data_IF_093841674932
#
_entry.id   IF_093841674932
#
_cell.length_a   1.000
_cell.length_b   1.000
_cell.length_c   1.000
_cell.angle_alpha   90.00
_cell.angle_beta   90.00
_cell.angle_gamma   90.00
#
_symmetry.space_group_name_H-M   'P 1'
#
loop_
_entity.id
_entity.type
_entity.pdbx_description
1 polymer ?
#
# COMPACT_ATOMS: atom_id res chain seq x y z
N UNK A 1 -11.60 42.21 -15.25
CA UNK A 1 -10.80 42.40 -14.08
C UNK A 1 -9.86 43.38 -13.97
N UNK A 2 -9.35 44.24 -13.86
CA UNK A 2 -8.68 44.85 -13.75
C UNK A 2 -6.97 44.49 -13.17
N UNK A 3 -6.10 43.59 -13.19
CA UNK A 3 -4.80 43.20 -12.18
C UNK A 3 -4.09 44.01 -12.14
N UNK A 4 -3.13 44.17 -10.91
CA UNK A 4 -1.98 45.12 -10.49
C UNK A 4 -0.76 44.67 -11.33
N UNK A 5 -0.29 45.14 -11.86
CA UNK A 5 1.01 44.74 -12.85
C UNK A 5 2.17 44.81 -11.91
N UNK A 6 3.01 44.30 -11.73
CA UNK A 6 4.33 43.92 -11.26
C UNK A 6 5.52 43.79 -12.22
N UNK A 7 6.53 45.07 -12.91
CA UNK A 7 7.40 45.00 -13.22
C UNK A 7 8.75 43.89 -12.59
N UNK A 8 9.09 43.01 -13.40
CA UNK A 8 10.48 42.42 -12.68
C UNK A 8 11.03 41.64 -13.89
N UNK A 9 12.08 41.48 -13.39
CA UNK A 9 13.79 41.25 -14.79
C UNK A 9 13.28 39.63 -15.23
N UNK A 10 13.13 39.17 -16.02
CA UNK A 10 13.20 38.01 -16.32
C UNK A 10 13.84 36.90 -15.77
N UNK A 11 15.21 37.15 -15.85
CA UNK A 11 16.58 36.29 -15.26
C UNK A 11 16.10 35.88 -13.86
N UNK A 12 16.12 37.47 -13.59
CA UNK A 12 16.22 37.22 -11.61
C UNK A 12 15.01 36.15 -11.67
N UNK A 13 13.72 36.80 -11.79
CA UNK A 13 12.58 35.93 -11.71
C UNK A 13 12.86 34.43 -11.67
N UNK A 14 13.22 33.76 -12.90
CA UNK A 14 12.96 32.72 -13.45
C UNK A 14 14.34 31.65 -12.32
N UNK A 15 15.41 32.36 -11.74
CA UNK A 15 16.81 32.03 -11.46
C UNK A 15 15.86 31.50 -9.51
N UNK A 16 15.13 31.89 -9.04
CA UNK A 16 14.12 31.70 -7.97
C UNK A 16 13.11 31.38 -8.06
N UNK A 17 12.40 31.58 -9.32
CA UNK A 17 10.88 30.79 -8.80
C UNK A 17 10.58 29.65 -10.06
N UNK A 18 10.54 28.73 -9.31
CA UNK A 18 10.35 27.35 -10.84
C UNK A 18 9.39 27.51 -11.25
N UNK A 19 8.07 28.04 -10.60
CA UNK A 19 6.46 28.07 -11.66
C UNK A 19 7.51 28.79 -12.34
N UNK A 20 7.34 30.28 -12.45
CA UNK A 20 7.91 31.12 -13.77
C UNK A 20 8.73 30.46 -14.41
N UNK A 21 9.97 30.19 -13.99
CA UNK A 21 10.83 29.39 -14.88
C UNK A 21 10.11 28.04 -16.07
N UNK A 22 9.40 27.13 -15.24
CA UNK A 22 8.88 26.36 -16.35
C UNK A 22 7.75 26.78 -17.14
N UNK A 23 6.98 27.60 -16.75
CA UNK A 23 6.16 28.67 -17.81
C UNK A 23 6.73 29.13 -18.95
N UNK A 24 7.94 29.99 -18.57
CA UNK A 24 9.03 30.79 -19.65
C UNK A 24 9.38 29.30 -20.37
N UNK A 25 9.84 27.78 -20.07
CA UNK A 25 10.08 27.07 -20.83
C UNK A 25 9.24 26.76 -21.89
N UNK A 26 7.93 26.77 -21.33
CA UNK A 26 6.70 26.25 -22.12
C UNK A 26 6.42 27.10 -23.24
N UNK A 27 6.19 28.49 -22.67
CA UNK A 27 6.12 29.62 -23.61
C UNK A 27 7.46 30.21 -23.55
N UNK A 28 8.18 30.71 -24.24
CA UNK A 28 9.38 31.12 -24.60
C UNK A 28 9.16 32.60 -24.39
N UNK A 29 8.14 33.58 -25.43
CA UNK A 29 7.72 34.77 -25.63
C UNK A 29 7.25 34.98 -24.84
N UNK A 30 6.96 34.70 -23.65
CA UNK A 30 6.24 35.34 -22.17
C UNK A 30 6.47 36.36 -21.94
N UNK A 31 5.29 37.61 -21.81
CA UNK A 31 5.41 38.77 -21.49
C UNK A 31 4.85 38.41 -19.94
N UNK A 32 3.98 37.74 -19.79
CA UNK A 32 3.26 38.10 -18.48
C UNK A 32 3.34 36.80 -17.83
N UNK A 33 3.48 36.65 -16.42
CA UNK A 33 3.18 35.52 -15.60
C UNK A 33 1.77 35.79 -14.73
N UNK A 34 0.69 35.46 -14.88
CA UNK A 34 -0.77 35.35 -14.06
C UNK A 34 -0.96 34.68 -12.71
N UNK A 35 -1.06 35.65 -12.16
CA UNK A 35 -1.65 34.92 -10.86
C UNK A 35 -2.97 35.24 -10.56
N UNK A 36 -3.74 33.84 -10.41
CA UNK A 36 -5.63 34.26 -10.03
C UNK A 36 -5.67 34.25 -8.60
N UNK A 37 -5.08 33.86 -7.67
CA UNK A 37 -5.41 33.88 -6.45
C UNK A 37 -5.22 35.53 -5.64
N UNK A 38 -6.18 35.77 -4.68
CA UNK A 38 -6.89 36.68 -4.18
C UNK A 38 -5.71 36.81 -3.02
N UNK A 39 -4.34 37.18 -3.42
CA UNK A 39 -3.77 37.22 -2.25
C UNK A 39 -3.21 38.71 -2.04
N UNK A 40 -2.70 38.86 -0.38
CA UNK A 40 -1.87 40.40 -0.43
C UNK A 40 -0.92 40.79 -1.33
N UNK A 41 -1.67 42.12 -2.28
CA UNK A 41 -0.49 42.88 -3.39
C UNK A 41 0.86 43.65 -2.23
N UNK A 42 0.09 43.74 -1.46
CA UNK A 42 1.53 43.97 -0.39
C UNK A 42 2.81 42.90 -0.53
N UNK A 43 2.05 41.88 0.13
CA UNK A 43 2.88 40.51 0.05
C UNK A 43 4.08 40.06 -1.10
N UNK A 44 3.57 39.99 -2.33
CA UNK A 44 3.77 40.41 -3.82
C UNK A 44 4.71 41.58 -3.90
N UNK A 45 4.44 42.69 -3.47
CA UNK A 45 5.10 43.73 -4.14
C UNK A 45 6.73 42.88 -3.26
N UNK A 46 6.16 43.02 -2.13
CA UNK A 46 7.64 42.28 -1.07
C UNK A 46 8.41 41.37 -1.65
N UNK A 47 8.07 40.58 -1.90
CA UNK A 47 8.64 39.07 -2.75
C UNK A 47 9.41 39.81 -4.39
N UNK A 48 8.93 40.60 -5.00
CA UNK A 48 9.48 41.00 -6.01
C UNK A 48 10.44 42.13 -5.49
N UNK A 49 10.29 42.84 -4.61
CA UNK A 49 11.85 43.81 -3.86
C UNK A 49 12.79 42.94 -3.54
N UNK A 50 12.29 42.23 -2.67
CA UNK A 50 13.28 41.40 -2.23
C UNK A 50 13.95 40.46 -3.79
N UNK A 51 13.27 39.73 -4.53
CA UNK A 51 13.65 39.30 -6.05
C UNK A 51 14.58 40.25 -6.76
N UNK A 52 14.36 41.13 -6.60
CA UNK A 52 15.10 42.48 -7.48
C UNK A 52 16.13 42.92 -6.63
N UNK A 53 17.11 42.55 -5.30
CA UNK A 53 17.31 42.92 -4.41
C UNK A 53 17.24 44.40 -3.86
N UNK A 54 16.04 44.79 -3.92
CA UNK A 54 15.54 46.37 -3.42
C UNK A 54 15.52 46.35 -1.88
N UNK A 55 15.56 46.08 -1.77
CA UNK A 55 15.20 45.57 0.20
C UNK A 55 15.29 43.84 0.67
N UNK A 56 15.86 43.97 1.44
CA UNK A 56 15.86 42.97 2.87
C UNK A 56 14.06 42.32 3.14
N UNK A 57 13.82 41.18 3.24
CA UNK A 57 12.83 40.26 3.53
C UNK A 57 12.59 40.51 4.84
N UNK A 58 11.65 41.14 5.17
CA UNK A 58 11.06 41.42 6.83
C UNK A 58 9.73 41.98 6.70
N UNK A 59 9.45 40.54 7.10
CA UNK A 59 7.73 40.50 7.31
C UNK A 59 7.42 40.27 8.62
N UNK A 60 6.08 40.75 8.58
CA UNK A 60 5.60 40.93 10.16
C UNK A 60 4.89 39.55 10.10
N UNK A 61 3.88 39.19 11.17
CA UNK A 61 3.18 37.93 11.60
C UNK A 61 2.13 37.90 10.63
N UNK A 62 1.76 39.07 10.96
CA UNK A 62 0.58 39.42 10.16
C UNK A 62 0.42 39.13 8.73
N UNK A 63 1.86 39.18 7.62
CA UNK A 63 2.05 39.06 6.51
C UNK A 63 2.47 37.71 6.22
N UNK A 64 3.33 36.92 6.74
CA UNK A 64 3.55 35.57 6.84
C UNK A 64 2.99 34.50 5.92
N UNK A 65 1.32 34.23 6.33
CA UNK A 65 0.75 33.61 5.40
C UNK A 65 0.56 33.73 4.15
N UNK A 66 0.46 35.45 3.58
CA UNK A 66 -0.09 35.59 2.34
C UNK A 66 1.36 35.05 1.29
N UNK A 67 2.49 35.77 2.00
CA UNK A 67 3.74 35.70 1.78
C UNK A 67 4.43 34.06 1.37
N UNK A 68 4.10 32.99 1.90
CA UNK A 68 4.38 31.64 2.47
C UNK A 68 3.33 30.98 1.14
N UNK A 69 1.73 31.43 1.46
CA UNK A 69 0.89 30.89 0.37
C UNK A 69 1.55 31.41 -1.67
N UNK A 70 1.81 32.93 -1.04
CA UNK A 70 2.43 33.16 -2.82
C UNK A 70 4.13 32.53 -2.87
N UNK A 71 4.46 32.38 -2.32
CA UNK A 71 5.89 31.48 -2.15
C UNK A 71 5.57 29.88 -2.76
N UNK A 72 4.70 29.38 -1.93
CA UNK A 72 4.19 28.06 -2.78
C UNK A 72 3.42 28.08 -4.45
N UNK A 73 2.88 29.18 -4.47
CA UNK A 73 2.51 29.16 -5.79
C UNK A 73 3.27 29.82 -7.08
N UNK A 74 4.36 30.24 -6.94
CA UNK A 74 5.69 30.70 -7.38
C UNK A 74 6.70 29.13 -7.53
N UNK A 75 6.54 28.60 -6.43
CA UNK A 75 7.70 27.69 -5.81
C UNK A 75 9.14 28.49 -5.77
N UNK A 76 8.75 28.92 -4.60
CA UNK A 76 10.10 29.65 -4.07
C UNK A 76 10.53 29.25 -2.94
N UNK A 77 11.82 28.57 -2.91
CA UNK A 77 12.31 27.24 -2.15
C UNK A 77 12.82 28.29 -0.85
N UNK A 78 13.38 29.22 -0.97
CA UNK A 78 14.07 29.97 0.47
C UNK A 78 13.31 30.86 0.85
N UNK A 79 11.59 31.19 0.91
CA UNK A 79 10.92 31.49 1.10
C UNK A 79 10.30 30.23 1.97
N UNK A 80 10.29 29.32 1.08
CA UNK A 80 9.60 28.22 2.20
C UNK A 80 10.55 27.70 3.40
N UNK A 81 11.57 27.76 3.08
CA UNK A 81 13.28 27.13 4.20
C UNK A 81 12.76 27.80 5.23
N UNK A 82 12.43 29.35 5.35
CA UNK A 82 12.78 30.39 5.75
C UNK A 82 11.35 31.26 6.74
N UNK A 83 10.25 30.74 6.40
CA UNK A 83 8.84 31.13 7.36
C UNK A 83 7.80 29.88 7.34
N UNK A 84 8.77 28.45 6.86
CA UNK A 84 7.73 27.15 7.72
C UNK A 84 7.28 27.36 9.16
N UNK A 85 8.22 27.16 9.88
CA UNK A 85 8.17 27.20 11.60
C UNK A 85 7.11 28.05 11.94
N UNK A 86 7.00 29.34 11.46
CA UNK A 86 6.42 30.80 11.78
C UNK A 86 4.64 30.95 11.23
N UNK A 87 5.12 29.99 9.76
CA UNK A 87 3.63 30.17 9.01
C UNK A 87 2.82 28.65 9.80
N UNK A 88 3.79 28.14 10.07
CA UNK A 88 2.80 26.19 10.74
C UNK A 88 2.05 26.66 12.26
N UNK A 89 3.09 27.40 13.53
CA UNK A 89 1.78 28.38 13.95
C UNK A 89 1.25 29.47 13.92
N UNK A 90 1.13 29.93 12.79
CA UNK A 90 -0.32 30.84 12.49
C UNK A 90 -0.98 30.00 11.70
N UNK A 91 -1.53 28.99 11.36
CA UNK A 91 -2.65 28.05 10.83
C UNK A 91 -3.46 28.06 12.03
N UNK A 92 -4.65 28.36 11.86
CA UNK A 92 -5.65 27.67 13.06
C UNK A 92 -6.84 27.14 12.06
N UNK A 93 -7.79 26.24 12.81
CA UNK A 93 -8.91 25.83 12.31
C UNK A 93 -9.91 27.13 11.38
N UNK A 94 -9.91 28.55 11.72
CA UNK A 94 -10.18 29.13 10.86
C UNK A 94 -9.92 29.20 9.40
N UNK A 95 -8.28 29.43 9.47
CA UNK A 95 -7.81 29.84 8.21
C UNK A 95 -7.35 28.33 7.84
N UNK A 96 -7.36 27.29 7.73
CA UNK A 96 -6.88 26.40 7.35
C UNK A 96 -7.29 26.07 5.86
N UNK A 97 -8.69 26.14 5.85
CA UNK A 97 -9.47 25.71 4.44
C UNK A 97 -8.83 26.71 3.14
N UNK A 98 -8.87 27.63 3.33
CA UNK A 98 -7.88 28.55 2.50
C UNK A 98 -6.78 28.26 1.91
N UNK A 99 -5.77 27.61 3.21
CA UNK A 99 -4.34 27.16 3.61
C UNK A 99 -4.21 26.01 2.72
N UNK A 100 -5.48 24.94 2.75
CA UNK A 100 -5.55 23.66 2.72
C UNK A 100 -4.96 24.07 1.07
N UNK A 101 -6.68 24.55 0.58
CA UNK A 101 -6.81 24.77 -0.88
C UNK A 101 -5.60 25.43 -1.97
N UNK A 102 -4.91 26.11 -1.61
CA UNK A 102 -3.86 26.30 -1.74
C UNK A 102 -2.73 25.37 -1.97
N UNK A 103 -2.04 24.98 -0.33
CA UNK A 103 -0.84 24.29 -0.71
C UNK A 103 -1.22 22.56 -0.99
N UNK A 104 -2.54 22.03 -0.64
CA UNK A 104 -2.82 20.65 -1.47
C UNK A 104 -2.52 20.86 -3.25
N UNK A 105 -1.99 21.99 -3.43
CA UNK A 105 -1.67 22.02 -5.28
C UNK A 105 -0.21 21.49 -5.26
N UNK A 106 0.18 22.31 -4.24
CA UNK A 106 2.09 22.20 -3.98
C UNK A 106 2.60 21.27 -2.58
N UNK A 107 2.98 19.84 -3.88
CA UNK A 107 3.83 19.07 -2.35
C UNK A 107 4.77 19.15 -1.90
N UNK A 108 5.60 20.24 -2.66
CA UNK A 108 6.94 20.59 -1.72
C UNK A 108 6.60 21.51 -1.02
N UNK A 109 5.56 22.04 -0.44
CA UNK A 109 4.97 22.78 0.56
C UNK A 109 3.79 22.35 1.76
N UNK A 110 3.53 20.95 1.43
CA UNK A 110 2.60 20.64 2.74
C UNK A 110 3.05 20.21 3.90
N UNK A 111 4.25 20.55 4.15
CA UNK A 111 4.92 19.81 5.69
C UNK A 111 4.11 21.10 6.99
N UNK A 112 3.31 22.03 6.59
CA UNK A 112 2.84 22.80 7.78
C UNK A 112 1.38 22.36 7.78
N UNK A 113 0.60 21.63 6.74
CA UNK A 113 -0.05 21.23 6.68
C UNK A 113 -0.32 19.59 7.64
N UNK A 114 0.44 19.35 7.07
CA UNK A 114 1.41 17.76 7.85
C UNK A 114 1.33 17.59 9.37
N UNK A 115 2.01 18.71 9.69
CA UNK A 115 2.32 19.63 11.26
C UNK A 115 0.89 19.71 11.96
N UNK A 116 -0.01 20.66 11.39
CA UNK A 116 -1.32 20.87 11.41
C UNK A 116 -1.67 20.16 11.81
N UNK A 117 -2.31 19.15 10.98
CA UNK A 117 -2.94 17.68 11.00
C UNK A 117 -3.01 16.82 12.51
N UNK A 118 -0.92 16.60 12.76
CA UNK A 118 -0.49 15.49 13.33
C UNK A 118 -0.85 15.88 14.81
N UNK A 119 -1.35 17.59 15.23
CA UNK A 119 -1.27 18.25 16.54
C UNK A 119 -3.00 18.42 16.41
N UNK A 120 -3.44 17.97 15.40
CA UNK A 120 -5.41 18.58 15.64
C UNK A 120 -5.91 17.28 14.94
N UNK A 121 -5.73 16.24 15.85
CA UNK A 121 -6.87 14.84 15.42
C UNK A 121 -8.34 15.13 15.29
N UNK A 122 -8.67 15.52 16.17
CA UNK A 122 -10.65 16.33 15.86
C UNK A 122 -10.55 16.68 15.21
N UNK A 123 -10.02 17.98 14.70
CA UNK A 123 -9.91 18.70 13.36
C UNK A 123 -9.91 17.71 12.19
N UNK A 124 -8.35 17.20 12.02
CA UNK A 124 -8.21 16.13 11.15
C UNK A 124 -9.54 15.06 10.73
N UNK A 125 -9.82 14.54 11.78
CA UNK A 125 -11.15 13.71 11.69
C UNK A 125 -12.48 14.13 10.71
N UNK A 126 -12.82 15.26 11.26
CA UNK A 126 -14.05 15.91 10.84
C UNK A 126 -13.71 17.12 9.30
N UNK A 127 -12.43 17.18 8.98
CA UNK A 127 -12.58 17.66 7.94
C UNK A 127 -12.00 16.82 6.84
N UNK A 128 -11.32 15.88 7.13
CA UNK A 128 -11.03 14.74 6.27
C UNK A 128 -12.60 14.04 6.10
N UNK A 129 -14.01 13.94 6.51
CA UNK A 129 -15.03 13.31 6.53
C UNK A 129 -15.66 14.36 5.41
N UNK A 130 -15.76 15.13 5.69
CA UNK A 130 -16.24 16.30 4.56
C UNK A 130 -15.40 16.69 3.32
N UNK A 131 -14.01 16.53 3.21
CA UNK A 131 -13.12 16.63 2.35
C UNK A 131 -12.13 15.62 1.56
N UNK A 132 -11.85 16.10 0.72
CA UNK A 132 -10.66 14.86 0.10
C UNK A 132 -9.46 15.33 0.21
N UNK A 133 -8.43 14.26 1.10
CA UNK A 133 -6.84 14.59 1.19
C UNK A 133 -6.19 13.82 -0.01
N UNK A 134 -5.82 14.70 -0.83
CA UNK A 134 -4.93 14.70 -2.09
C UNK A 134 -3.87 13.18 -1.95
N UNK A 135 -3.95 12.00 -2.60
CA UNK A 135 -3.36 10.93 -2.56
C UNK A 135 -1.78 10.70 -1.71
N UNK A 136 -1.25 11.78 -2.33
CA UNK A 136 0.54 11.97 -1.70
C UNK A 136 0.30 12.90 -0.68
N UNK A 137 -0.21 13.64 -0.13
CA UNK A 137 -0.45 14.18 0.93
C UNK A 137 -1.00 13.09 1.89
N UNK A 138 -1.87 12.30 2.03
CA UNK A 138 -2.16 11.31 2.70
C UNK A 138 -1.18 10.45 2.76
N UNK A 139 -0.67 9.62 1.71
CA UNK A 139 0.59 8.32 1.90
C UNK A 139 1.70 9.29 2.70
N UNK A 140 2.06 10.48 2.25
CA UNK A 140 3.02 11.58 3.91
C UNK A 140 2.85 11.63 5.11
N UNK A 141 1.34 11.66 5.28
CA UNK A 141 0.93 11.76 6.57
C UNK A 141 0.68 10.39 7.44
N UNK A 142 0.30 9.19 6.81
CA UNK A 142 0.68 7.69 7.40
C UNK A 142 1.94 7.34 7.24
N UNK A 143 2.88 7.84 6.61
CA UNK A 143 4.58 7.67 6.97
C UNK A 143 4.78 8.36 7.67
N UNK A 144 4.47 9.82 7.65
CA UNK A 144 4.73 10.51 9.13
C UNK A 144 4.74 10.83 10.42
N UNK A 145 3.44 9.92 11.00
CA UNK A 145 2.77 9.84 12.02
C UNK A 145 1.92 8.56 12.13
N UNK A 146 3.19 7.58 12.39
CA UNK A 146 2.46 6.27 12.52
C UNK A 146 1.78 6.28 13.48
N UNK A 147 1.99 7.05 14.70
CA UNK A 147 0.95 6.62 15.84
C UNK A 147 -0.14 7.64 15.83
N UNK A 148 -0.51 8.10 15.18
CA UNK A 148 -1.67 8.73 15.07
C UNK A 148 -2.65 8.30 15.51
N UNK A 149 -3.12 7.12 14.87
CA UNK A 149 -4.16 6.05 14.87
C UNK A 149 -4.04 5.29 15.83
N UNK A 150 -4.69 4.93 17.26
CA UNK A 150 -5.19 4.27 17.71
C UNK A 150 -4.85 2.57 17.69
N UNK A 151 -5.17 2.45 16.35
CA UNK A 151 -5.29 0.67 15.46
C UNK A 151 -5.38 0.69 14.08
N UNK A 152 -4.71 -0.23 13.67
CA UNK A 152 -4.62 -0.55 12.54
C UNK A 152 -6.06 -0.71 11.71
N UNK A 153 -6.98 -1.25 12.77
CA UNK A 153 -8.54 -1.18 12.25
C UNK A 153 -8.78 0.46 12.12
N UNK A 154 -8.76 0.96 12.66
CA UNK A 154 -8.90 3.04 12.64
C UNK A 154 -8.00 3.24 11.20
N UNK A 155 -7.01 2.64 11.25
CA UNK A 155 -6.10 3.67 9.91
C UNK A 155 -6.60 2.89 8.92
N UNK A 156 -6.86 2.02 8.47
CA UNK A 156 -7.90 0.87 7.51
C UNK A 156 -9.16 1.83 7.42
N UNK A 157 -10.12 1.82 8.46
CA UNK A 157 -11.67 2.58 8.17
C UNK A 157 -11.18 4.08 7.54
N UNK A 158 -10.01 4.57 7.99
CA UNK A 158 -9.87 5.63 7.44
C UNK A 158 -9.42 6.03 5.67
N UNK A 159 -8.33 5.12 5.66
CA UNK A 159 -8.19 5.25 4.23
C UNK A 159 -9.38 4.28 3.49
N UNK A 160 -10.18 3.67 4.25
CA UNK A 160 -10.78 3.09 3.01
C UNK A 160 -12.28 3.89 2.67
N UNK A 161 -12.45 5.08 4.00
CA UNK A 161 -13.01 5.87 4.09
C UNK A 161 -12.89 6.96 2.55
N UNK A 162 -11.40 7.46 2.85
CA UNK A 162 -11.33 8.23 1.73
C UNK A 162 -11.17 7.61 0.46
N UNK A 163 -10.69 6.25 0.12
CA UNK A 163 -10.91 5.63 -0.53
C UNK A 163 -12.32 5.89 -1.46
N UNK A 164 -13.52 4.91 -0.51
CA UNK A 164 -14.50 5.56 -1.05
C UNK A 164 -15.64 6.45 -1.82
N UNK A 165 -14.99 7.70 -1.50
CA UNK A 165 -15.18 9.14 -1.72
C UNK A 165 -14.91 9.05 -3.19
N UNK A 166 -14.12 8.14 -3.65
CA UNK A 166 -13.61 8.69 -5.07
C UNK A 166 -12.68 7.48 -5.76
N UNK A 167 -13.73 6.10 -6.26
CA UNK A 167 -12.63 4.57 -6.03
C UNK A 167 -12.00 4.29 -7.63
N UNK A 168 -12.13 5.59 -8.44
CA UNK A 168 -10.75 5.58 -9.21
C UNK A 168 -9.83 6.23 -8.71
N UNK A 169 -9.15 6.07 -7.55
CA UNK A 169 -8.12 6.88 -7.18
C UNK A 169 -7.13 5.19 -6.70
N UNK A 170 -5.88 6.14 -6.73
CA UNK A 170 -5.14 5.14 -6.28
C UNK A 170 -4.63 5.04 -5.20
N UNK A 171 -4.46 3.57 -4.98
CA UNK A 171 -4.78 2.18 -3.90
C UNK A 171 -3.36 2.66 -3.53
N UNK A 172 -2.19 3.44 -3.60
CA UNK A 172 -1.23 3.80 -2.78
C UNK A 172 -1.34 3.82 -1.40
N UNK A 173 -1.92 4.32 -0.98
CA UNK A 173 -2.22 4.71 0.78
C UNK A 173 -2.35 3.63 1.17
N UNK A 174 -2.94 1.94 0.81
CA UNK A 174 -3.43 1.12 1.30
C UNK A 174 -1.76 0.42 1.68
N UNK A 175 -1.08 0.67 0.77
CA UNK A 175 0.37 -0.03 1.63
C UNK A 175 1.18 0.25 2.04
N UNK A 176 0.36 1.56 3.39
CA UNK A 176 0.47 2.06 4.59
C UNK A 176 0.16 1.26 5.35
N UNK A 177 -0.52 0.40 4.88
CA UNK A 177 -1.94 -0.40 5.96
C UNK A 177 -0.97 -1.84 6.27
N UNK A 178 -0.78 -2.36 7.73
CA UNK A 178 -0.30 -3.13 8.16
C UNK A 178 -1.55 -4.61 8.43
N UNK A 179 -1.76 -5.53 8.03
CA UNK A 179 -2.34 -6.43 7.80
C UNK A 179 -2.59 -7.07 8.94
N UNK A 180 -1.37 -7.13 9.59
CA UNK A 180 -0.68 -8.49 10.72
C UNK A 180 -0.66 -7.71 12.09
N UNK A 181 -1.46 -6.34 11.67
CA UNK A 181 -1.58 -5.65 13.42
C UNK A 181 -3.09 -5.48 13.13
N UNK A 182 -4.03 -5.70 12.16
CA UNK A 182 -4.96 -5.76 12.40
C UNK A 182 -6.07 -6.48 13.04
N UNK A 183 -7.27 -6.37 13.58
CA UNK A 183 -7.77 -7.51 14.47
C UNK A 183 -8.47 -8.42 14.12
N UNK A 184 -8.37 -10.05 13.95
CA UNK A 184 -9.02 -10.72 13.45
C UNK A 184 -10.59 -10.49 12.65
N UNK A 185 -11.58 -9.83 13.23
CA UNK A 185 -12.97 -8.91 13.03
C UNK A 185 -12.73 -8.67 11.59
N UNK A 186 -11.62 -7.34 11.59
CA UNK A 186 -11.53 -6.49 10.56
C UNK A 186 -10.77 -7.23 9.40
N UNK A 187 -9.98 -8.25 9.37
CA UNK A 187 -9.71 -8.70 8.41
C UNK A 187 -10.48 -10.09 8.02
N UNK A 188 -11.75 -10.17 8.67
CA UNK A 188 -12.78 -11.17 8.07
C UNK A 188 -13.26 -10.20 7.25
N UNK A 189 -14.05 -9.12 7.64
CA UNK A 189 -14.44 -7.93 7.06
C UNK A 189 -14.15 -7.52 5.71
N UNK A 190 -12.63 -6.87 5.81
CA UNK A 190 -11.79 -7.26 3.95
C UNK A 190 -12.70 -8.21 3.37
N UNK A 191 -12.56 -9.16 4.11
CA UNK A 191 -13.65 -10.18 2.17
C UNK A 191 -14.17 -9.83 1.81
N UNK A 192 -15.10 -9.40 2.43
CA UNK A 192 -16.92 -8.86 2.18
C UNK A 192 -16.95 -7.35 1.32
N UNK A 193 -15.63 -6.65 0.93
CA UNK A 193 -15.23 -5.35 0.46
C UNK A 193 -15.27 -5.58 -1.38
N UNK A 194 -15.90 -5.05 -1.90
CA UNK A 194 -15.73 -5.10 -3.40
C UNK A 194 -14.50 -4.60 -3.97
N UNK A 195 -14.10 -5.34 -5.20
CA UNK A 195 -13.05 -5.05 -5.41
C UNK A 195 -11.87 -5.20 -4.41
N UNK A 196 -11.94 -5.89 -3.21
CA UNK A 196 -11.10 -6.47 -2.32
C UNK A 196 -9.69 -6.99 -2.85
N UNK A 197 -9.86 -7.72 -4.50
CA UNK A 197 -8.30 -8.39 -4.71
C UNK A 197 -7.33 -6.96 -5.04
N UNK A 198 -7.53 -6.00 -5.63
CA UNK A 198 -6.72 -4.67 -5.63
C UNK A 198 -6.23 -3.95 -4.53
N UNK A 199 -7.40 -4.07 -3.49
CA UNK A 199 -6.60 -3.53 -1.65
C UNK A 199 -5.81 -4.28 -1.67
N UNK A 200 -5.96 -5.63 -1.99
CA UNK A 200 -4.99 -7.13 -0.90
C UNK A 200 -3.97 -6.51 -1.67
N UNK A 201 -3.67 -6.49 -3.08
CA UNK A 201 -2.65 -6.42 -3.92
C UNK A 201 -1.44 -5.20 -3.09
N UNK A 202 -2.53 -4.02 -2.97
CA UNK A 202 -1.95 -2.55 -2.28
C UNK A 202 -1.19 -2.88 -1.65
N UNK A 203 -1.44 -3.55 -0.09
CA UNK A 203 -1.57 -4.06 1.21
C UNK A 203 -0.56 -5.14 1.22
N UNK A 204 0.40 -4.49 2.42
CA UNK A 204 1.72 -5.44 3.19
C UNK A 204 1.03 -6.77 3.62
N UNK A 205 0.84 -7.87 2.66
CA UNK A 205 -0.07 -9.37 3.51
C UNK A 205 1.45 -10.48 3.72
N UNK A 206 2.39 -10.23 3.01
CA UNK A 206 3.48 -10.46 3.28
C UNK A 206 3.70 -11.17 5.08
N UNK A 207 4.28 -9.96 5.54
CA UNK A 207 4.00 -10.25 7.51
C UNK A 207 2.72 -11.04 8.01
N UNK A 208 1.73 -10.85 7.50
CA UNK A 208 0.33 -11.36 8.36
C UNK A 208 0.81 -12.97 7.85
N UNK A 209 0.71 -13.43 6.49
CA UNK A 209 1.13 -14.69 6.08
C UNK A 209 2.71 -15.04 7.41
N UNK A 210 3.37 -15.06 7.36
CA UNK A 210 4.68 -15.12 8.25
C UNK A 210 4.13 -15.37 9.88
N UNK A 211 2.94 -14.54 10.51
CA UNK A 211 1.93 -14.80 11.41
C UNK A 211 1.57 -15.59 11.56
N UNK A 212 0.94 -16.18 10.56
CA UNK A 212 0.00 -17.51 10.64
C UNK A 212 0.69 -18.60 10.18
N UNK A 213 1.66 -18.49 9.44
CA UNK A 213 2.51 -19.54 9.44
C UNK A 213 3.19 -20.24 10.70
N UNK A 214 3.69 -19.02 11.40
CA UNK A 214 4.45 -19.14 12.75
C UNK A 214 3.44 -19.84 13.87
N UNK A 215 1.46 -19.55 13.73
CA UNK A 215 0.94 -19.52 14.22
C UNK A 215 0.63 -21.12 14.37
N UNK A 216 0.15 -21.49 12.63
CA UNK A 216 0.09 -22.93 12.81
C UNK A 216 1.16 -23.98 13.04
N UNK A 217 2.67 -23.57 12.85
CA UNK A 217 3.55 -24.23 13.19
C UNK A 217 3.48 -24.82 14.76
N UNK A 218 3.17 -23.26 15.78
CA UNK A 218 3.29 -23.53 17.05
C UNK A 218 1.56 -24.14 17.69
N UNK A 219 0.51 -24.46 16.89
CA UNK A 219 -0.45 -25.00 17.07
C UNK A 219 -0.52 -26.95 16.74
N UNK A 220 0.14 -26.91 15.57
CA UNK A 220 1.00 -28.09 15.14
C UNK A 220 1.99 -28.88 16.27
N UNK A 221 2.54 -27.90 16.97
CA UNK A 221 3.41 -28.59 18.15
C UNK A 221 2.63 -29.01 19.20
N UNK A 222 1.45 -27.97 19.43
CA UNK A 222 1.03 -28.55 21.01
C UNK A 222 -0.27 -29.73 20.21
N UNK A 223 -1.00 -29.85 18.89
CA UNK A 223 -0.83 -31.07 18.70
C UNK A 223 -0.38 -32.17 19.04
N UNK A 224 0.82 -32.26 18.65
CA UNK A 224 1.42 -33.13 19.05
C UNK A 224 1.50 -33.80 20.54
N UNK A 225 2.12 -32.40 21.25
CA UNK A 225 1.89 -32.63 22.82
C UNK A 225 0.68 -33.26 23.61
N UNK A 226 -0.58 -32.70 22.87
CA UNK A 226 -1.65 -33.45 23.31
C UNK A 226 -1.82 -34.93 23.04
N UNK A 227 -1.46 -35.34 21.70
CA UNK A 227 -1.35 -36.76 21.24
C UNK A 227 -0.52 -37.81 22.27
N UNK A 228 0.75 -37.39 22.93
CA UNK A 228 1.84 -37.53 23.68
C UNK A 228 1.17 -38.19 24.76
N UNK A 229 0.21 -36.72 25.65
CA UNK A 229 -0.36 -37.09 26.67
C UNK A 229 -1.40 -37.61 26.74
N UNK A 230 -2.29 -37.79 25.41
CA UNK A 230 -3.61 -39.01 25.19
C UNK A 230 -3.27 -40.21 24.72
N UNK A 231 -1.98 -40.55 24.14
CA UNK A 231 -1.11 -41.54 24.35
C UNK A 231 -1.06 -42.62 25.34
N UNK A 232 0.04 -41.48 26.98
CA UNK A 232 -0.06 -41.52 28.00
C UNK A 232 -1.45 -42.36 28.83
N UNK A 233 -2.15 -41.05 29.07
CA UNK A 233 -3.70 -41.89 29.21
C UNK A 233 -4.18 -43.08 29.07
N UNK A 234 -3.63 -43.41 27.59
CA UNK A 234 -4.23 -44.80 26.93
C UNK A 234 -3.49 -45.97 28.09
N UNK A 235 -2.21 -45.73 28.17
CA UNK A 235 -1.15 -46.69 28.42
C UNK A 235 -1.29 -47.02 30.05
N UNK A 236 -1.79 -45.86 30.69
CA UNK A 236 -2.13 -46.08 32.16
C UNK A 236 -3.84 -46.84 32.65
N UNK A 237 -4.11 -46.45 31.07
CA UNK A 237 -5.85 -46.78 31.40
C UNK A 237 -5.75 -48.42 31.16
N UNK A 238 -4.97 -48.86 30.21
CA UNK A 238 -4.60 -50.58 29.82
C UNK A 238 -4.01 -50.92 31.24
N UNK A 239 -3.12 -50.30 31.77
CA UNK A 239 -2.23 -50.70 33.24
C UNK A 239 -3.36 -50.95 34.30
N UNK A 240 -4.31 -50.00 34.59
CA UNK A 240 -5.63 -50.29 35.27
C UNK A 240 -6.44 -50.92 35.24
N UNK A 241 -6.92 -51.57 33.64
CA UNK A 241 -7.48 -52.60 33.01
C UNK A 241 -6.68 -54.15 33.22
N UNK A 242 -5.67 -54.55 33.37
CA UNK A 242 -5.26 -55.45 33.44
C UNK A 242 -5.00 -55.79 35.17
N UNK A 243 -5.06 -55.24 36.12
CA UNK A 243 -5.02 -55.02 37.25
C UNK A 243 -6.17 -55.47 38.04
N UNK A 244 -7.24 -56.67 37.84
CA UNK A 244 -8.57 -56.27 38.16
C UNK A 244 -8.72 -56.84 39.84
N UNK A 245 -8.67 -56.78 40.93
CA UNK A 245 -9.40 -57.44 42.01
C UNK A 245 -10.49 -56.14 43.11
N UNK A 246 -11.38 -56.01 43.02
CA UNK A 246 -12.32 -55.92 43.98
C UNK A 246 -13.78 -55.47 43.35
N UNK A 247 -14.49 -56.13 43.58
CA UNK A 247 -16.24 -55.45 43.27
C UNK A 247 -17.30 -55.21 44.20
N UNK A 248 -17.25 -53.55 44.15
CA UNK A 248 -18.82 -53.44 44.86
C UNK A 248 -19.09 -51.83 44.36
N UNK A 249 -17.42 -51.10 44.72
CA UNK A 249 -17.48 -49.98 44.54
C UNK A 249 -16.83 -49.72 42.96
N UNK A 250 -16.91 -50.47 41.92
CA UNK A 250 -16.19 -50.39 40.64
C UNK A 250 -17.49 -49.96 40.04
N UNK A 251 -18.41 -50.04 39.84
CA UNK A 251 -19.76 -50.19 38.84
C UNK A 251 -20.12 -49.21 38.90
N UNK A 252 -20.18 -47.94 40.54
CA UNK A 252 -20.68 -46.91 39.80
C UNK A 252 -19.04 -45.95 39.32
N UNK A 253 -18.29 -46.07 39.90
CA UNK A 253 -17.01 -45.10 38.92
C UNK A 253 -16.92 -45.85 37.43
N UNK A 254 -17.23 -46.89 36.91
CA UNK A 254 -17.28 -47.50 35.50
C UNK A 254 -18.49 -46.56 34.92
N UNK A 255 -19.87 -46.65 35.42
CA UNK A 255 -20.68 -45.92 34.59
C UNK A 255 -20.44 -44.47 34.74
N UNK A 256 -19.95 -43.62 35.84
CA UNK A 256 -19.64 -41.91 35.79
C UNK A 256 -18.53 -42.00 34.86
N UNK A 257 -17.57 -42.98 34.94
CA UNK A 257 -16.39 -43.06 33.74
C UNK A 257 -16.95 -42.99 32.28
N UNK A 258 -17.92 -43.91 31.99
CA UNK A 258 -18.54 -44.07 30.88
C UNK A 258 -19.33 -42.91 30.39
N UNK A 259 -19.52 -42.13 31.11
CA UNK A 259 -20.15 -40.67 30.82
C UNK A 259 -19.34 -39.69 30.67
N UNK A 260 -18.32 -39.73 31.31
CA UNK A 260 -17.34 -38.90 31.07
C UNK A 260 -16.40 -39.32 30.01
N UNK A 261 -16.09 -40.22 29.71
CA UNK A 261 -15.29 -40.84 28.20
C UNK A 261 -16.94 -40.69 27.08
N UNK A 262 -17.67 -40.78 27.55
CA UNK A 262 -18.39 -40.36 26.22
C UNK A 262 -18.83 -38.68 26.44
N UNK A 263 -18.65 -38.43 27.17
CA UNK A 263 -18.50 -36.70 26.91
C UNK A 263 -16.98 -36.41 26.64
N UNK A 264 -15.90 -36.89 26.44
CA UNK A 264 -14.57 -36.73 26.07
C UNK A 264 -14.95 -37.59 24.70
N UNK A 265 -15.36 -38.32 24.62
CA UNK A 265 -15.59 -38.88 22.81
C UNK A 265 -16.05 -37.79 22.20
N UNK A 266 -17.58 -36.97 22.35
CA UNK A 266 -17.82 -36.11 21.41
C UNK A 266 -17.30 -34.84 21.56
N UNK A 267 -16.52 -34.57 22.99
CA UNK A 267 -15.57 -33.46 22.40
C UNK A 267 -14.14 -33.95 21.49
N UNK A 268 -13.64 -35.02 21.83
CA UNK A 268 -12.89 -35.56 20.87
C UNK A 268 -13.26 -35.41 18.98
N UNK A 269 -14.53 -36.05 18.92
CA UNK A 269 -14.85 -36.00 17.46
C UNK A 269 -15.13 -34.57 17.34
N UNK A 270 -15.57 -33.56 17.85
CA UNK A 270 -15.54 -32.50 17.76
C UNK A 270 -14.56 -31.71 17.47
N UNK A 271 -13.14 -32.12 18.15
CA UNK A 271 -11.91 -31.68 17.59
C UNK A 271 -11.14 -32.18 16.50
N UNK A 272 -11.91 -33.57 16.51
CA UNK A 272 -11.01 -33.84 15.20
C UNK A 272 -12.01 -33.63 14.03
N UNK A 273 -13.17 -33.21 13.81
CA UNK A 273 -14.18 -32.43 13.02
C UNK A 273 -13.40 -31.28 12.76
N UNK A 274 -13.26 -29.93 13.87
CA UNK A 274 -12.27 -28.96 13.45
C UNK A 274 -10.87 -29.17 12.59
N UNK A 275 -10.48 -30.29 13.29
CA UNK A 275 -9.02 -30.70 12.37
C UNK A 275 -9.12 -31.10 11.26
N UNK A 276 -10.07 -31.83 10.34
CA UNK A 276 -10.26 -32.30 8.83
C UNK A 276 -10.97 -30.99 8.44
N UNK A 277 -11.74 -29.79 9.27
CA UNK A 277 -11.95 -28.46 8.36
C UNK A 277 -10.85 -28.00 7.48
N UNK A 278 -9.51 -27.61 8.88
CA UNK A 278 -8.19 -26.92 8.84
C UNK A 278 -7.38 -27.73 8.30
N UNK A 279 -7.10 -29.01 8.09
CA UNK A 279 -6.67 -29.87 7.30
C UNK A 279 -7.10 -29.64 5.73
N UNK A 280 -7.96 -29.55 5.13
CA UNK A 280 -9.02 -28.94 3.87
C UNK A 280 -8.92 -27.78 3.62
N UNK A 281 -8.55 -27.08 4.63
CA UNK A 281 -8.19 -25.25 3.95
C UNK A 281 -6.55 -25.46 3.86
N UNK A 282 -5.58 -25.37 4.77
CA UNK A 282 -4.86 -26.05 4.70
C UNK A 282 -4.19 -26.73 3.74
N UNK A 283 -4.83 -27.70 2.79
CA UNK A 283 -4.54 -28.71 1.57
C UNK A 283 -4.83 -27.51 0.47
N UNK A 284 -5.87 -26.96 0.39
CA UNK A 284 -6.20 -25.39 -0.21
C UNK A 284 -5.05 -24.22 -0.64
N UNK A 285 -4.67 -24.38 0.79
CA UNK A 285 -3.56 -23.19 0.89
C UNK A 285 -2.33 -23.99 0.10
N UNK A 286 -2.25 -24.93 0.48
CA UNK A 286 -0.27 -25.78 0.23
C UNK A 286 -0.64 -26.37 -1.07
N UNK A 287 -2.18 -26.50 -1.99
CA UNK A 287 -1.92 -26.04 -3.58
C UNK A 287 -1.87 -25.19 -4.14
N UNK A 288 -2.62 -24.32 -3.25
CA UNK A 288 -2.21 -23.21 -4.34
C UNK A 288 -0.52 -22.31 -3.88
N UNK A 289 -0.26 -22.41 -2.84
CA UNK A 289 1.26 -22.76 -2.74
C UNK A 289 2.01 -22.93 -3.80
N UNK A 290 1.57 -24.53 -4.17
CA UNK A 290 3.19 -25.39 -4.68
C UNK A 290 2.81 -24.83 -6.02
N UNK A 291 1.61 -23.92 -6.59
CA UNK A 291 1.68 -23.74 -7.70
C UNK A 291 1.86 -22.25 -8.28
N UNK A 292 1.61 -21.33 -7.18
CA UNK A 292 2.24 -20.28 -7.15
C UNK A 292 4.04 -20.22 -7.16
N UNK A 293 4.55 -21.37 -6.36
CA UNK A 293 6.03 -21.76 -6.11
C UNK A 293 6.91 -22.61 -7.57
N UNK A 294 5.84 -22.95 -8.37
CA UNK A 294 6.27 -23.39 -9.37
C UNK A 294 6.10 -22.29 -11.03
N UNK A 295 5.64 -21.13 -10.59
CA UNK A 295 5.30 -20.01 -11.06
C UNK A 295 6.43 -19.02 -10.81
N UNK A 296 7.01 -19.50 -9.82
CA UNK A 296 7.98 -18.35 -9.44
C UNK A 296 9.37 -19.11 -9.41
N UNK A 297 9.46 -20.48 -9.94
CA UNK A 297 10.52 -20.75 -10.18
C UNK A 297 11.15 -20.92 -11.54
N UNK A 298 9.94 -20.84 -12.09
CA UNK A 298 9.77 -20.73 -13.91
C UNK A 298 10.28 -19.35 -13.85
N UNK A 299 9.62 -18.01 -13.34
CA UNK A 299 10.05 -16.87 -13.23
C UNK A 299 11.45 -16.44 -12.93
N UNK A 300 11.84 -17.33 -12.23
CA UNK A 300 13.60 -16.94 -11.68
C UNK A 300 14.12 -17.43 -12.70
N UNK A 301 14.12 -18.60 -13.53
CA UNK A 301 14.81 -19.46 -13.96
C UNK A 301 14.96 -18.58 -15.70
N UNK A 302 13.40 -18.17 -15.85
CA UNK A 302 13.67 -16.92 -17.39
C UNK A 302 14.32 -15.75 -16.75
N UNK A 303 14.50 -15.60 -15.48
CA UNK A 303 15.67 -14.42 -15.09
C UNK A 303 17.00 -14.77 -15.45
N UNK A 304 17.82 -15.65 -14.88
CA UNK A 304 18.44 -16.10 -15.18
C UNK A 304 18.83 -16.55 -16.45
N UNK A 305 18.28 -17.21 -17.35
CA UNK A 305 18.32 -17.16 -18.74
C UNK A 305 18.88 -15.87 -19.44
N UNK A 306 17.32 -14.75 -18.90
CA UNK A 306 17.73 -13.32 -19.74
C UNK A 306 19.11 -12.66 -19.27
N UNK A 307 19.62 -12.81 -18.08
CA UNK A 307 21.24 -12.44 -17.90
C UNK A 307 22.20 -12.68 -18.62
N UNK A 308 21.79 -14.34 -18.65
CA UNK A 308 23.05 -15.27 -19.63
C UNK A 308 22.95 -14.58 -21.29
N UNK A 309 21.83 -14.06 -21.28
CA UNK A 309 22.05 -13.75 -23.06
C UNK A 309 22.00 -12.34 -22.87
N UNK A 310 22.02 -11.64 -22.07
CA UNK A 310 22.72 -10.28 -22.14
C UNK A 310 24.18 -10.05 -21.78
N UNK A 311 24.70 -11.19 -21.26
CA UNK A 311 25.96 -11.45 -21.10
C UNK A 311 26.71 -12.23 -22.34
N UNK A 312 25.67 -13.08 -23.19
CA UNK A 312 26.08 -13.35 -24.35
C UNK A 312 25.84 -12.43 -25.69
N UNK A 313 25.41 -11.00 -25.76
CA UNK A 313 25.38 -10.13 -26.41
C UNK A 313 26.30 -9.34 -26.35
N UNK A 314 26.33 -8.93 -24.87
CA UNK A 314 27.60 -7.95 -24.92
C UNK A 314 29.12 -8.71 -25.11
N UNK A 315 29.08 -9.92 -25.71
CA UNK A 315 30.15 -10.60 -26.13
C UNK A 315 30.72 -11.28 -27.12
N UNK A 316 29.67 -11.54 -28.16
CA UNK A 316 30.30 -11.86 -29.61
C UNK A 316 29.18 -11.17 -30.78
N UNK A 317 29.64 -11.61 -32.02
CA UNK A 317 29.31 -11.01 -33.26
C UNK A 317 28.24 -11.28 -33.77
N UNK A 318 27.19 -11.10 -34.82
CA UNK A 318 25.63 -10.55 -34.95
C UNK A 318 25.22 -12.64 -35.53
N UNK A 319 25.83 -13.41 -35.81
CA UNK A 319 25.39 -14.63 -35.98
C UNK A 319 24.99 -15.37 -34.52
N UNK A 320 25.39 -15.18 -34.01
CA UNK A 320 24.95 -16.20 -32.49
C UNK A 320 24.05 -15.44 -31.36
N UNK A 321 23.52 -14.19 -31.57
CA UNK A 321 22.33 -13.54 -31.66
C UNK A 321 21.45 -13.92 -32.00
N UNK A 322 21.19 -14.31 -33.05
CA UNK A 322 19.68 -14.59 -33.45
C UNK A 322 19.55 -16.59 -33.34
N UNK A 323 20.75 -16.81 -33.00
CA UNK A 323 20.39 -18.45 -32.16
C UNK A 323 19.80 -18.53 -30.79
N UNK A 324 20.03 -17.40 -30.18
CA UNK A 324 20.09 -16.99 -28.61
C UNK A 324 19.09 -16.41 -28.50
N UNK A 325 18.39 -15.70 -29.46
CA UNK A 325 16.99 -14.98 -29.54
C UNK A 325 15.64 -15.80 -29.85
N UNK A 326 16.45 -16.97 -30.55
CA UNK A 326 15.52 -18.01 -30.96
C UNK A 326 14.88 -19.12 -29.56
N UNK A 327 16.17 -18.84 -28.65
CA UNK A 327 15.85 -20.31 -27.58
C UNK A 327 15.03 -18.96 -26.73
N UNK A 328 15.54 -18.00 -26.34
CA UNK A 328 14.45 -17.14 -25.46
C UNK A 328 13.01 -17.15 -25.75
N UNK A 329 12.52 -16.87 -27.30
CA UNK A 329 11.05 -17.11 -27.42
C UNK A 329 10.89 -18.46 -27.96
N UNK A 330 11.63 -19.83 -27.80
CA UNK A 330 10.97 -20.95 -27.02
C UNK A 330 10.90 -21.19 -25.87
N UNK A 331 11.29 -20.42 -25.25
CA UNK A 331 10.84 -20.95 -23.51
C UNK A 331 10.09 -19.61 -23.26
N UNK A 332 9.89 -18.36 -23.95
CA UNK A 332 8.73 -17.75 -23.76
C UNK A 332 7.59 -18.51 -24.41
N UNK A 333 7.36 -18.96 -25.57
CA UNK A 333 6.21 -20.25 -25.87
C UNK A 333 6.29 -21.09 -24.92
N UNK A 334 7.54 -21.99 -24.79
CA UNK A 334 6.61 -23.21 -23.63
C UNK A 334 5.75 -22.26 -22.19
N UNK A 335 6.38 -21.29 -21.92
CA UNK A 335 5.64 -20.62 -20.61
C UNK A 335 4.21 -20.39 -21.13
N UNK A 336 4.01 -19.63 -22.37
CA UNK A 336 2.81 -19.21 -22.68
C UNK A 336 1.96 -20.38 -22.37
N UNK A 337 2.26 -21.51 -23.01
CA UNK A 337 1.85 -22.96 -23.09
C UNK A 337 1.44 -23.38 -21.76
N UNK A 338 2.35 -23.37 -21.27
CA UNK A 338 2.16 -23.72 -19.43
C UNK A 338 1.34 -23.28 -18.57
N UNK A 339 1.51 -21.86 -18.74
CA UNK A 339 0.45 -20.74 -18.61
C UNK A 339 -1.28 -20.84 -18.96
N UNK A 340 -1.04 -21.38 -20.44
CA UNK A 340 -2.62 -21.76 -21.36
C UNK A 340 -3.12 -23.01 -20.99
N UNK A 341 -2.65 -23.93 -20.48
CA UNK A 341 -2.64 -25.33 -19.66
C UNK A 341 -2.96 -25.09 -17.86
N UNK A 342 -2.65 -23.83 -17.70
CA UNK A 342 -3.30 -23.45 -16.04
C UNK A 342 -4.53 -22.71 -16.25
N UNK A 343 -4.82 -22.05 -17.62
CA UNK A 343 -6.01 -21.35 -17.58
C UNK A 343 -6.89 -22.51 -18.40
N UNK A 344 -6.62 -23.42 -18.94
CA UNK A 344 -7.83 -24.96 -19.22
C UNK A 344 -8.35 -25.57 -18.24
N UNK A 345 -7.33 -25.33 -17.44
CA UNK A 345 -7.97 -26.13 -15.85
C UNK A 345 -8.87 -25.14 -14.89
N UNK A 346 -9.21 -23.66 -15.59
CA UNK A 346 -9.72 -23.05 -14.79
C UNK A 346 -10.86 -22.24 -15.27
N UNK A 347 -12.11 -23.69 -15.99
CA UNK A 347 -13.64 -23.43 -16.35
C UNK A 347 -14.26 -22.78 -15.04
N UNK A 348 -13.78 -22.07 -14.21
CA UNK A 348 -14.51 -21.13 -13.18
C UNK A 348 -13.99 -19.48 -12.90
N UNK A 349 -14.49 -19.07 -13.20
CA UNK A 349 -14.44 -17.08 -12.91
C UNK A 349 -13.33 -16.54 -13.60
N UNK A 350 -14.47 -15.82 -14.73
CA UNK A 350 -14.28 -14.83 -15.57
C UNK A 350 -12.64 -13.77 -14.93
N UNK A 351 -11.99 -13.53 -16.33
CA UNK A 351 -11.41 -11.89 -16.46
C UNK A 351 -9.87 -12.56 -16.22
N UNK A 352 -9.52 -12.65 -17.34
CA UNK A 352 -7.64 -12.09 -17.04
C UNK A 352 -7.46 -11.96 -18.39
N UNK A 353 -7.70 -11.12 -19.58
CA UNK A 353 -7.32 -10.72 -20.52
C UNK A 353 -7.02 -9.38 -20.69
N UNK A 354 -6.24 -9.00 -20.35
CA UNK A 354 -5.45 -7.45 -20.36
C UNK A 354 -4.06 -7.35 -19.87
N UNK A 355 -3.01 -7.85 -20.41
CA UNK A 355 -1.88 -6.96 -19.76
C UNK A 355 -0.73 -7.89 -20.65
N UNK A 356 -1.16 -7.87 -22.03
CA UNK A 356 0.61 -7.32 -22.96
C UNK A 356 0.14 -6.55 -24.14
N UNK A 357 0.63 -4.72 -23.89
CA UNK A 357 -0.02 -3.82 -24.68
C UNK A 357 -0.10 -2.63 -23.54
N UNK A 358 1.03 -1.62 -23.96
CA UNK A 358 1.25 -1.22 -25.79
C UNK A 358 3.00 -0.19 -24.99
N UNK A 359 4.16 -1.05 -26.17
CA UNK A 359 5.03 0.32 -26.46
C UNK A 359 6.25 -0.77 -27.22
N UNK A 360 6.36 -0.69 -28.52
CA UNK A 360 5.95 0.24 -29.34
C UNK A 360 6.74 -0.85 -31.11
N UNK A 361 6.26 -1.34 -31.79
CA UNK A 361 7.07 -1.16 -33.13
C UNK A 361 5.90 -2.14 -34.17
N UNK A 362 5.55 -1.46 -35.43
CA UNK A 362 5.20 -1.55 -36.68
C UNK A 362 5.26 -2.33 -37.14
N UNK A 363 4.34 -3.39 -37.48
CA UNK A 363 4.81 -4.35 -38.98
C UNK A 363 3.49 -4.76 -39.31
N UNK A 364 3.29 -4.67 -40.62
CA UNK A 364 2.95 -5.27 -41.77
C UNK A 364 2.56 -4.23 -42.85
N UNK A 365 3.74 -4.53 -44.24
CA UNK A 365 3.94 -5.60 -44.76
C UNK A 365 2.68 -5.15 -46.44
N UNK A 366 3.23 -4.91 -47.43
CA UNK A 366 2.75 -4.63 -49.18
C UNK A 366 1.60 -5.45 -48.92
N UNK A 367 1.15 -5.31 -49.80
CA UNK A 367 -0.20 -6.26 -51.01
C UNK A 367 0.17 -5.01 -52.56
N UNK A 368 0.30 -5.75 -52.87
CA UNK A 368 0.91 -5.61 -54.71
C UNK A 368 -0.75 -4.99 -55.64
N UNK A 369 -0.74 -4.08 -56.69
CA UNK A 369 0.35 -3.30 -57.50
C UNK A 369 0.42 -2.16 -57.31
#
# INVERSE_FOLDING_TARGET
MEGTSYPCNKQSISSVSFAIKDYIKQIPDAKSFNIKENLSKKALSSIIDFINYIRPMEMKNDEIIDVYLLAAILKIDFIKNRYITEFTQLITINNFPKIFEILSKTPEFWLPILNFFSENRKFFLEFSNTNFIPTDLLKNFLISNQDFFESEDEKFKFVFMQYSKDPLRSLVPFSMIHPEKMSDQMISELSQINNISEIEKAMKFIPLLNKLVNQFNSLQKQKKILNETLRSKQEQKDELLNNEVSQLTINQYIENEKKRIEKSKSQFISIIDDLEVLSAEVEIICSKMKLFKAVLDTSSRIYEECISLCELAMSMQDDDFTKATNNVKSVCYDIIYKCNLLLQNYDEIDVLVEFFGSSSASLRIHIAD
#
